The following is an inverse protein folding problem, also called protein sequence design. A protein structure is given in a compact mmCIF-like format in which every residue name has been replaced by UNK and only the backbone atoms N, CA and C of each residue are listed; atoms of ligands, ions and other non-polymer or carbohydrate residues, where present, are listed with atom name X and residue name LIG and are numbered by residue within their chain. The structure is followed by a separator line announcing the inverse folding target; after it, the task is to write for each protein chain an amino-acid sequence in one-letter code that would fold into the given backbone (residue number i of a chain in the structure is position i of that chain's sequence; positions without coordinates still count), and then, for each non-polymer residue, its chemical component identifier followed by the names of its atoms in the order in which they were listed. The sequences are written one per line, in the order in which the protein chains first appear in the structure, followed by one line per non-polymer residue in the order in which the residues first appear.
data_IF_947066663178
#
_entry.id   IF_947066663178
#
_cell.length_a   1.000
_cell.length_b   1.000
_cell.length_c   1.000
_cell.angle_alpha   90.00
_cell.angle_beta   90.00
_cell.angle_gamma   90.00
#
_symmetry.space_group_name_H-M   'P 1'
#
loop_
_entity.id
_entity.type
_entity.pdbx_description
1 polymer ?
#
# COMPACT_ATOMS: atom_id res chain seq x y z
N UNK A 1 2.76 -1.30 0.91
CA UNK A 1 1.17 -1.55 0.63
C UNK A 1 0.75 -2.32 -1.56
N UNK A 2 -0.07 -2.83 -1.22
CA UNK A 2 -0.40 -3.37 -2.61
C UNK A 2 -1.25 -3.10 -3.18
N UNK A 3 -1.32 -2.79 -4.96
CA UNK A 3 -2.05 -2.69 -5.76
C UNK A 3 -1.49 -3.19 -6.92
N UNK A 4 -3.10 -3.37 -7.05
CA UNK A 4 -2.57 -4.61 -8.98
C UNK A 4 -2.54 -3.52 -9.94
N UNK A 5 -0.89 -3.33 -10.70
CA UNK A 5 -0.66 -2.64 -11.97
C UNK A 5 -1.62 -2.62 -12.67
N UNK A 6 -2.80 -3.63 -12.71
CA UNK A 6 -3.52 -2.87 -13.90
C UNK A 6 -4.51 -2.22 -13.83
N UNK A 7 -4.82 -1.84 -12.48
CA UNK A 7 -5.69 -0.90 -11.86
C UNK A 7 -5.29 0.06 -11.58
N UNK A 8 -3.72 0.03 -11.02
CA UNK A 8 -2.99 1.32 -10.26
C UNK A 8 -1.83 0.67 -9.78
N UNK A 9 -0.58 1.04 -10.64
CA UNK A 9 0.21 0.85 -10.76
C UNK A 9 1.32 1.81 -10.47
N UNK A 10 2.75 1.86 -10.18
CA UNK A 10 3.72 2.70 -9.84
C UNK A 10 3.77 4.07 -10.91
N UNK A 11 3.87 3.35 -12.47
CA UNK A 11 3.45 4.11 -12.89
C UNK A 11 2.58 5.26 -13.25
N UNK A 12 1.50 4.82 -12.87
CA UNK A 12 0.09 5.64 -12.34
C UNK A 12 0.38 6.47 -11.61
N UNK A 13 0.80 5.90 -10.84
CA UNK A 13 1.21 7.80 -9.49
C UNK A 13 2.28 8.33 -10.14
N UNK A 14 3.18 8.06 -10.74
CA UNK A 14 4.48 8.73 -11.04
C UNK A 14 3.68 9.83 -12.51
N UNK A 15 2.46 9.60 -12.80
CA UNK A 15 1.99 10.61 -13.56
C UNK A 15 0.44 11.33 -13.66
N UNK A 16 0.28 10.66 -11.79
CA UNK A 16 -1.04 11.59 -11.41
C UNK A 16 -0.22 13.27 -10.99
N UNK A 17 -1.10 14.26 -10.77
CA UNK A 17 -0.98 15.56 -10.31
C UNK A 17 -0.24 15.82 -9.27
N UNK A 18 0.93 16.68 -9.26
CA UNK A 18 1.68 16.52 -8.00
C UNK A 18 2.34 14.94 -7.38
N UNK A 19 2.16 13.81 -8.86
CA UNK A 19 2.63 12.80 -8.53
C UNK A 19 1.97 12.15 -6.90
N UNK A 20 0.99 12.60 -6.42
CA UNK A 20 0.14 12.14 -5.21
C UNK A 20 -1.23 11.44 -5.92
N UNK A 21 -1.79 10.67 -5.03
CA UNK A 21 -2.84 9.98 -4.94
C UNK A 21 -3.61 9.44 -3.76
N UNK A 22 -4.78 9.72 -3.77
CA UNK A 22 -5.42 9.34 -2.12
C UNK A 22 -5.45 7.24 -2.56
N UNK A 23 -5.51 7.23 -1.29
CA UNK A 23 -5.00 5.30 -1.45
C UNK A 23 -6.84 4.98 -0.52
N UNK A 24 -7.22 4.71 -1.76
CA UNK A 24 -9.31 4.51 -1.27
C UNK A 24 -9.34 2.94 -1.36
N UNK A 25 -10.25 2.45 -0.79
CA UNK A 25 -10.96 1.13 -1.46
C UNK A 25 -10.17 0.02 -0.83
N UNK A 26 -9.28 0.34 0.61
CA UNK A 26 -9.66 -0.65 1.51
C UNK A 26 -10.47 -0.82 2.50
N UNK A 27 -10.80 -2.22 2.35
CA UNK A 27 -11.95 -3.01 2.73
C UNK A 27 -11.87 -4.12 4.00
N UNK A 28 -10.55 -3.88 4.21
CA UNK A 28 -10.33 -4.87 5.71
C UNK A 28 -9.96 -3.80 6.68
N UNK A 29 -10.66 -4.82 8.30
CA UNK A 29 -10.21 -3.41 8.84
C UNK A 29 -9.18 -3.24 9.95
N UNK A 30 -8.10 -4.85 9.48
CA UNK A 30 -7.23 -4.59 10.28
C UNK A 30 -6.09 -3.47 9.33
N UNK A 31 -6.15 -3.59 8.29
CA UNK A 31 -5.37 -2.49 7.48
C UNK A 31 -5.76 -0.92 7.61
N UNK A 32 -7.31 -0.97 7.27
CA UNK A 32 -7.56 0.05 8.10
C UNK A 32 -7.36 0.59 9.25
N UNK A 33 -7.14 -0.15 9.95
CA UNK A 33 -6.79 0.85 11.48
C UNK A 33 -4.90 0.71 11.61
N UNK A 34 -4.38 0.62 10.61
CA UNK A 34 -3.00 0.61 10.24
C UNK A 34 -2.72 2.12 9.73
N UNK A 35 -3.98 2.27 8.40
CA UNK A 35 -3.78 4.02 7.93
C UNK A 35 -4.85 4.55 8.65
N UNK A 36 -5.19 4.15 10.05
CA UNK A 36 -5.77 5.14 10.76
C UNK A 36 -5.13 5.67 12.09
N UNK A 37 -4.45 4.78 12.46
CA UNK A 37 -3.86 4.99 13.61
C UNK A 37 -2.02 4.63 13.68
N UNK A 38 -1.63 4.35 12.59
CA UNK A 38 -0.24 3.98 12.43
C UNK A 38 0.20 4.74 11.35
N UNK A 39 -0.25 5.05 10.51
CA UNK A 39 0.77 5.36 9.24
C UNK A 39 0.52 7.08 9.82
N UNK A 40 1.80 7.54 9.62
CA UNK A 40 1.74 9.38 9.84
C UNK A 40 2.58 9.78 8.90
N UNK A 41 2.68 11.13 8.88
CA UNK A 41 2.91 12.31 7.92
C UNK A 41 4.73 11.72 7.60
N UNK A 42 5.26 11.82 6.56
CA UNK A 42 6.37 11.38 6.10
C UNK A 42 7.11 9.76 6.10
N UNK A 43 6.08 9.02 6.75
CA UNK A 43 6.49 7.81 6.48
C UNK A 43 6.57 7.11 4.89
N UNK A 44 7.71 6.40 4.83
CA UNK A 44 7.89 5.44 3.48
C UNK A 44 7.64 4.74 3.52
N UNK A 45 6.89 4.37 2.13
CA UNK A 45 6.25 2.93 2.16
C UNK A 45 6.66 2.28 1.03
N UNK A 46 6.31 0.92 0.61
CA UNK A 46 7.10 0.04 -0.69
C UNK A 46 5.55 0.10 -1.54
N UNK A 47 5.61 0.48 -2.54
CA UNK A 47 4.88 0.45 -3.71
C UNK A 47 5.10 -0.69 -4.46
N UNK A 48 4.31 -1.95 -4.05
CA UNK A 48 3.87 -3.55 -4.37
C UNK A 48 2.99 -3.50 -5.40
N UNK A 49 3.33 -4.50 -6.27
CA UNK A 49 2.74 -5.00 -7.50
C UNK A 49 2.16 -6.32 -7.10
N UNK A 50 0.86 -6.39 -6.83
CA UNK A 50 0.31 -7.37 -6.36
C UNK A 50 -0.66 -8.31 -7.85
N UNK A 51 -1.46 -9.35 -7.65
CA UNK A 51 -1.57 -10.12 -8.84
C UNK A 51 -1.34 -9.99 -9.88
N UNK A 52 -0.40 -10.20 -10.54
CA UNK A 52 -0.04 -9.72 -12.00
C UNK A 52 1.14 -10.98 -12.04
N UNK A 53 1.81 -10.94 -13.07
CA UNK A 53 3.03 -11.83 -13.97
C UNK A 53 3.99 -11.76 -12.86
N UNK A 54 4.89 -10.89 -12.62
CA UNK A 54 5.43 -10.66 -11.30
C UNK A 54 5.62 -9.70 -10.13
N UNK A 55 4.58 -10.40 -9.18
CA UNK A 55 4.65 -9.53 -7.69
C UNK A 55 6.03 -9.27 -7.67
N UNK A 56 5.79 -8.07 -6.77
CA UNK A 56 7.04 -7.69 -6.19
C UNK A 56 6.85 -5.94 -5.89
N UNK A 57 8.25 -5.56 -4.90
CA UNK A 57 8.13 -4.36 -4.84
C UNK A 57 8.65 -3.60 -6.32
N UNK A 58 8.07 -2.48 -6.22
CA UNK A 58 8.52 -1.86 -7.42
C UNK A 58 8.90 -0.28 -7.34
N UNK A 59 8.37 0.03 -5.95
CA UNK A 59 9.15 1.27 -5.85
C UNK A 59 8.85 2.18 -4.34
N UNK A 60 8.55 3.29 -3.81
CA UNK A 60 8.82 3.78 -2.50
C UNK A 60 8.04 5.21 -3.04
N UNK A 61 6.84 5.42 -1.91
CA UNK A 61 6.44 6.47 -1.92
C UNK A 61 6.04 7.17 -0.36
N UNK A 62 5.46 8.45 -0.05
CA UNK A 62 5.77 8.90 0.91
C UNK A 62 4.59 9.33 1.82
N UNK A 63 3.36 8.84 2.81
CA UNK A 63 2.41 9.53 3.42
C UNK A 63 2.31 10.78 3.05
N UNK A 64 1.80 11.67 2.66
CA UNK A 64 1.87 13.28 2.70
C UNK A 64 0.05 13.68 3.53
N UNK A 65 -0.84 12.49 3.75
CA UNK A 65 -1.60 12.85 4.66
C UNK A 65 -2.27 11.73 5.13
N UNK A 66 -2.57 12.10 6.89
CA UNK A 66 -2.49 10.98 7.50
C UNK A 66 -4.49 10.80 7.22
N UNK A 67 -5.00 9.50 8.15
CA UNK A 67 -5.74 9.08 7.86
C UNK A 67 -6.98 10.01 7.98
N UNK A 68 -8.12 9.76 6.87
CA UNK A 68 -9.13 10.20 6.97
C UNK A 68 -10.17 9.69 6.15
N UNK A 69 -11.80 10.22 6.49
CA UNK A 69 -12.36 9.27 5.94
C UNK A 69 -12.19 8.82 4.29
N UNK A 70 -12.17 7.39 3.94
CA UNK A 70 -12.43 6.86 2.51
C UNK A 70 -14.05 7.65 1.77
N UNK A 71 -14.08 8.51 1.27
CA UNK A 71 -15.02 9.00 0.04
C UNK A 71 -15.47 8.11 -0.50
N UNK A 72 -15.39 6.87 -1.25
CA UNK A 72 -15.63 5.92 -2.54
C UNK A 72 -16.40 5.32 -1.62
N UNK A 73 -16.27 4.71 -0.21
CA UNK A 73 -17.28 4.11 0.80
C UNK A 73 -19.17 4.93 0.45
N UNK A 74 -19.33 6.09 0.01
CA UNK A 74 -20.24 6.94 -0.08
C UNK A 74 -20.90 6.80 -1.21
N UNK A 75 -20.01 6.56 -2.06
CA UNK A 75 -20.52 6.79 -3.66
C UNK A 75 -21.26 5.42 -4.46
N UNK A 76 -22.76 5.31 -4.57
CA UNK A 76 -22.99 4.53 -5.09
C UNK A 76 -22.75 4.18 -6.22
N UNK A 77 -22.11 5.20 -6.66
CA UNK A 77 -21.46 4.37 -8.08
C UNK A 77 -20.08 4.06 -8.16
N UNK A 78 -19.18 3.88 -7.48
CA UNK A 78 -17.66 3.36 -7.23
C UNK A 78 -17.88 1.93 -6.52
N UNK A 79 -17.28 1.80 -7.52
CA UNK A 79 -16.87 0.03 -6.76
C UNK A 79 -16.34 -0.55 -5.00
N UNK A 80 -15.84 0.37 -4.95
CA UNK A 80 -16.07 0.05 -3.01
C UNK A 80 -16.93 0.93 -2.32
N UNK A 81 -18.00 1.24 -3.17
CA UNK A 81 -19.36 1.59 -2.13
C UNK A 81 -19.65 0.53 -0.92
N UNK A 82 -19.65 1.07 0.06
CA UNK A 82 -20.43 0.82 1.10
C UNK A 82 -21.21 1.27 1.38
N UNK A 83 -22.59 0.29 1.42
CA UNK A 83 -23.75 1.35 1.94
C UNK A 83 -24.43 1.23 3.18
N UNK A 84 -23.81 0.28 4.12
CA UNK A 84 -23.61 0.46 5.67
C UNK A 84 -22.80 1.64 6.10
N UNK A 85 -21.53 1.93 5.28
CA UNK A 85 -21.15 3.04 5.49
C UNK A 85 -22.31 4.84 5.82
N UNK A 86 -21.56 5.08 6.76
CA UNK A 86 -22.33 6.63 7.16
C UNK A 86 -21.11 7.70 7.24
N UNK A 87 -21.54 8.61 6.46
CA UNK A 87 -20.21 10.14 6.38
C UNK A 87 -20.34 10.72 7.92
N UNK A 88 -21.24 10.46 8.93
CA UNK A 88 -20.84 11.18 10.32
C UNK A 88 -20.44 9.95 11.17
N UNK A 89 -19.83 8.67 10.55
CA UNK A 89 -19.13 7.70 11.33
C UNK A 89 -18.77 6.86 10.31
N UNK A 90 -17.84 7.52 9.82
CA UNK A 90 -16.80 6.88 8.89
C UNK A 90 -16.25 5.81 9.23
N UNK A 91 -16.39 4.63 8.61
CA UNK A 91 -16.23 2.88 8.65
C UNK A 91 -14.59 2.98 8.12
N UNK A 92 -14.37 3.79 6.64
CA UNK A 92 -13.69 3.38 5.61
C UNK A 92 -12.57 4.37 5.93
N UNK A 93 -11.30 4.39 5.56
CA UNK A 93 -10.00 5.62 5.82
C UNK A 93 -9.24 5.43 4.78
N UNK A 94 -8.92 6.39 4.17
CA UNK A 94 -7.97 6.12 3.06
C UNK A 94 -6.73 7.25 3.69
N UNK A 95 -5.32 7.44 2.75
CA UNK A 95 -4.49 8.25 3.33
C UNK A 95 -4.06 8.77 1.73
N UNK A 96 -3.30 9.91 2.06
CA UNK A 96 -2.95 10.28 0.62
C UNK A 96 -1.30 9.79 0.70
N UNK A 97 -0.79 9.46 -0.73
CA UNK A 97 0.56 9.25 -0.60
C UNK A 97 1.16 9.83 -2.09
N UNK A 98 2.31 10.12 -1.82
CA UNK A 98 3.46 10.87 -2.98
C UNK A 98 4.19 9.79 -3.35
N UNK A 99 4.42 9.68 -4.87
CA UNK A 99 5.45 9.10 -5.18
C UNK A 99 6.97 9.70 -4.89
N UNK A 100 7.77 8.62 -4.51
CA UNK A 100 9.36 9.10 -3.91
C UNK A 100 10.14 8.50 -5.43
N UNK A 101 10.25 7.19 -5.93
CA UNK A 101 11.23 6.88 -6.73
C UNK A 101 10.69 5.47 -6.96
N UNK A 102 11.06 5.02 -8.49
CA UNK A 102 11.40 4.00 -9.02
C UNK A 102 12.23 2.63 -8.57
N UNK A 103 12.30 1.53 -8.32
CA UNK A 103 13.77 0.75 -8.02
C UNK A 103 14.18 0.94 -9.30
N UNK A 104 15.70 0.48 -9.52
CA UNK A 104 16.10 -0.05 -11.03
C UNK A 104 15.63 -1.17 -11.35
N UNK A 105 15.36 -2.00 -10.29
CA UNK A 105 14.46 -3.36 -10.59
C UNK A 105 13.28 -3.89 -9.63
N UNK A 106 12.34 -4.66 -10.37
CA UNK A 106 11.47 -5.50 -9.02
C UNK A 106 12.05 -6.27 -8.34
N UNK A 107 12.03 -6.06 -7.32
CA UNK A 107 12.23 -6.97 -6.30
C UNK A 107 11.13 -8.07 -5.92
N UNK A 108 11.29 -9.60 -6.15
CA UNK A 108 10.05 -10.07 -6.62
C UNK A 108 9.96 -10.84 -5.24
N UNK A 109 8.62 -11.10 -4.99
CA UNK A 109 7.88 -11.85 -3.90
C UNK A 109 8.94 -13.33 -3.62
N UNK A 110 8.91 -13.76 -4.85
CA UNK A 110 10.02 -15.13 -4.69
C UNK A 110 11.29 -14.85 -4.07
N UNK A 111 12.22 -13.69 -4.51
CA UNK A 111 13.12 -13.41 -4.10
C UNK A 111 13.20 -13.05 -2.69
N UNK A 112 11.99 -12.24 -2.18
CA UNK A 112 12.06 -11.78 -1.28
C UNK A 112 12.01 -12.98 -0.22
N UNK A 113 11.34 -14.23 -0.66
CA UNK A 113 10.95 -15.57 0.09
C UNK A 113 12.28 -16.31 0.27
N UNK A 114 13.19 -15.90 -0.71
CA UNK A 114 14.82 -16.96 -0.30
C UNK A 114 15.44 -16.53 1.01
N UNK A 115 15.32 -15.06 1.67
CA UNK A 115 16.08 -14.57 2.16
C UNK A 115 15.69 -14.50 3.91
N UNK A 116 16.31 -15.62 4.20
CA UNK A 116 16.40 -15.52 5.91
C UNK A 116 15.92 -14.45 6.91
N UNK A 117 16.87 -13.49 6.26
CA UNK A 117 16.37 -12.11 7.08
C UNK A 117 15.27 -11.50 6.87
N UNK A 118 14.39 -11.89 6.01
CA UNK A 118 13.05 -11.27 6.01
C UNK A 118 12.01 -12.13 6.39
N UNK A 119 12.42 -13.61 7.30
CA UNK A 119 11.21 -14.34 7.80
C UNK A 119 10.35 -13.57 8.23
N UNK A 120 10.78 -13.02 9.39
CA UNK A 120 9.68 -12.20 9.77
C UNK A 120 8.73 -11.38 9.26
N UNK A 121 9.21 -10.86 7.79
CA UNK A 121 8.22 -10.02 6.78
C UNK A 121 7.02 -10.71 6.95
N UNK A 122 5.51 -9.80 7.34
CA UNK A 122 4.37 -10.25 6.70
C UNK A 122 4.33 -10.84 5.35
N UNK A 123 4.38 -10.20 4.44
CA UNK A 123 4.19 -10.29 3.10
C UNK A 123 4.40 -11.56 2.49
N UNK A 124 6.11 -11.94 3.04
CA UNK A 124 6.26 -13.58 2.51
C UNK A 124 5.45 -14.13 3.37
N UNK A 125 4.75 -14.18 4.55
CA UNK A 125 4.15 -15.00 5.13
C UNK A 125 3.18 -16.00 4.34
N UNK A 126 3.06 -17.56 4.84
CA UNK A 126 1.97 -17.98 4.04
C UNK A 126 0.31 -17.61 4.26
N UNK A 127 -0.28 -17.48 3.39
CA UNK A 127 -1.96 -17.24 3.98
C UNK A 127 -2.06 -15.73 4.21
N UNK A 128 -0.94 -14.89 3.87
CA UNK A 128 -0.90 -13.52 4.23
C UNK A 128 -1.95 -12.82 3.20
N UNK A 129 -2.93 -12.28 3.39
CA UNK A 129 -3.89 -11.47 2.57
C UNK A 129 -4.35 -10.15 3.18
N UNK A 130 -3.04 -9.65 3.48
CA UNK A 130 -3.36 -8.09 3.78
C UNK A 130 -3.08 -7.35 3.06
N UNK A 131 -3.52 -5.58 2.66
CA UNK A 131 -2.74 -5.32 1.26
C UNK A 131 -2.02 -4.23 2.27
N UNK A 132 -1.92 -4.16 3.24
CA UNK A 132 -1.72 -3.53 4.21
C UNK A 132 -0.46 -4.00 5.07
N UNK A 133 1.05 -3.84 5.40
CA UNK A 133 1.77 -4.37 6.28
C UNK A 133 3.08 -3.52 6.93
N UNK A 134 3.02 -3.42 8.43
CA UNK A 134 4.56 -2.97 8.91
C UNK A 134 5.16 -3.71 7.77
N UNK A 135 6.45 -2.87 8.13
CA UNK A 135 8.16 -3.29 7.91
C UNK A 135 8.68 -2.73 8.80
N UNK A 136 9.93 -3.60 9.53
CA UNK A 136 10.52 -2.93 10.21
C UNK A 136 11.89 -2.15 9.84
N UNK A 137 12.55 -1.56 10.63
CA UNK A 137 13.44 -0.61 9.55
C UNK A 137 14.62 -1.72 9.35
N UNK A 138 15.58 -2.74 9.99
CA UNK A 138 15.38 -3.87 9.34
C UNK A 138 15.52 -4.18 8.45
N UNK A 139 14.13 -4.81 8.20
CA UNK A 139 13.73 -5.23 7.29
C UNK A 139 13.43 -4.34 5.87
N UNK A 140 13.26 -3.00 5.71
CA UNK A 140 13.12 -1.95 4.98
C UNK A 140 14.72 -2.04 4.46
N UNK A 141 15.79 -1.38 5.37
CA UNK A 141 17.24 -1.35 5.26
C UNK A 141 17.71 -2.77 4.06
N UNK A 142 17.40 -3.84 4.92
CA UNK A 142 17.79 -5.22 3.72
C UNK A 142 16.99 -5.01 2.53
N UNK A 143 16.15 -4.68 2.53
CA UNK A 143 14.85 -4.71 0.85
C UNK A 143 16.14 -4.07 0.04
N UNK A 144 16.37 -2.41 0.94
CA UNK A 144 17.10 -1.55 -0.17
C UNK A 144 18.32 -1.89 -0.54
N UNK A 145 18.86 -2.84 0.16
CA UNK A 145 20.21 -3.20 -0.01
C UNK A 145 20.02 -4.62 -1.07
N UNK A 146 18.95 -4.90 -1.64
CA UNK A 146 18.66 -5.93 -2.61
C UNK A 146 18.36 -4.87 -3.96
N UNK A 147 18.33 -3.91 -4.06
CA UNK A 147 18.15 -2.92 -5.32
C UNK A 147 19.50 -3.09 -6.31
#
# INVERSE_FOLDING_TARGET
MKSEPDTFGINDLYNKPNQTEHWDGVRNYQARNMMRDDMKLGDLVFFYHSNCDVPGIVGIMEVVKEGYPDFSAFDPDDKHFDPKSDPEHPRWIMVDVKYVKTLSRTITLKELKTHEELADLALVRPGNRLSIMPVSKGQWEFILSLE
#
